data_IF_503626326809
#
_entry.id   IF_503626326809
#
_cell.length_a   1.000
_cell.length_b   1.000
_cell.length_c   1.000
_cell.angle_alpha   90.00
_cell.angle_beta   90.00
_cell.angle_gamma   90.00
#
_symmetry.space_group_name_H-M   'P 1'
#
loop_
_entity.id
_entity.type
_entity.pdbx_description
1 polymer ?
#
# COMPACT_ATOMS: atom_id res chain seq x y z
N UNK A 1 12.11 -59.76 -31.51
CA UNK A 1 11.16 -59.36 -31.61
C UNK A 1 10.96 -58.14 -32.40
N UNK A 2 10.04 -57.64 -32.96
CA UNK A 2 9.64 -56.54 -33.61
C UNK A 2 10.07 -54.69 -32.52
N UNK A 3 10.36 -54.00 -32.64
CA UNK A 3 10.78 -53.12 -31.74
C UNK A 3 9.13 -52.37 -31.98
N UNK A 4 9.04 -52.35 -30.22
CA UNK A 4 7.84 -51.22 -29.77
C UNK A 4 6.46 -52.68 -30.11
N UNK A 5 6.81 -53.75 -29.83
CA UNK A 5 6.01 -55.08 -30.02
C UNK A 5 5.29 -55.58 -28.59
N UNK A 6 4.56 -55.71 -28.77
CA UNK A 6 3.51 -56.35 -27.65
C UNK A 6 3.03 -58.08 -28.11
N UNK A 7 3.10 -58.09 -29.22
CA UNK A 7 2.66 -59.35 -29.74
C UNK A 7 3.40 -60.86 -29.16
N UNK A 8 2.58 -61.80 -28.96
CA UNK A 8 3.25 -62.77 -28.66
C UNK A 8 4.39 -63.69 -29.53
N UNK A 9 6.12 -64.14 -29.31
CA UNK A 9 6.57 -65.17 -30.13
C UNK A 9 6.24 -66.21 -29.97
N UNK A 10 6.01 -67.06 -30.89
CA UNK A 10 5.77 -68.79 -30.92
C UNK A 10 7.08 -69.03 -32.26
N UNK A 11 7.40 -70.31 -31.97
CA UNK A 11 8.09 -71.20 -32.11
C UNK A 11 7.14 -72.28 -32.22
N UNK A 12 6.74 -72.72 -33.53
CA UNK A 12 6.62 -74.02 -33.83
C UNK A 12 7.19 -75.23 -34.68
N UNK A 13 7.16 -76.41 -34.32
CA UNK A 13 7.82 -76.85 -34.75
C UNK A 13 6.64 -77.96 -36.06
N UNK A 14 7.29 -77.32 -37.39
CA UNK A 14 6.49 -77.27 -38.60
C UNK A 14 6.90 -78.58 -39.42
N UNK A 15 8.02 -79.09 -39.30
CA UNK A 15 8.56 -80.14 -40.13
C UNK A 15 8.39 -81.64 -39.49
N UNK A 16 8.76 -82.32 -40.69
CA UNK A 16 9.13 -84.01 -40.38
C UNK A 16 10.17 -84.04 -40.31
N UNK A 17 10.68 -84.12 -38.54
CA UNK A 17 11.95 -85.23 -38.27
C UNK A 17 12.15 -86.55 -38.14
N UNK A 18 13.00 -86.96 -38.39
CA UNK A 18 13.20 -88.51 -38.30
C UNK A 18 14.39 -88.93 -37.27
N UNK A 19 14.07 -89.91 -36.46
CA UNK A 19 15.17 -90.66 -36.06
C UNK A 19 16.63 -91.27 -36.15
N UNK A 20 17.19 -91.74 -36.00
CA UNK A 20 18.35 -92.60 -36.69
C UNK A 20 17.91 -93.64 -37.47
N UNK A 21 16.44 -94.11 -37.70
CA UNK A 21 15.99 -95.52 -37.94
C UNK A 21 14.65 -94.89 -38.57
N UNK A 22 14.78 -93.51 -38.67
CA UNK A 22 13.11 -93.59 -39.88
C UNK A 22 12.34 -93.49 -38.91
N UNK A 23 12.06 -93.11 -37.70
CA UNK A 23 10.71 -92.92 -37.24
C UNK A 23 10.40 -91.43 -37.38
N UNK A 24 9.17 -90.75 -37.94
CA UNK A 24 8.94 -89.77 -37.83
C UNK A 24 7.97 -89.03 -36.60
N UNK A 25 9.31 -88.09 -36.27
CA UNK A 25 8.47 -86.92 -34.74
C UNK A 25 7.00 -86.59 -34.91
N UNK A 26 6.68 -85.90 -33.86
CA UNK A 26 5.26 -85.52 -33.99
C UNK A 26 5.92 -84.12 -34.32
N UNK A 27 4.45 -83.41 -35.30
CA UNK A 27 4.79 -82.07 -35.78
C UNK A 27 3.74 -81.07 -34.39
N UNK A 28 3.87 -80.27 -34.56
CA UNK A 28 2.82 -79.39 -33.62
C UNK A 28 3.37 -79.04 -32.50
N UNK A 29 4.12 -79.37 -31.62
CA UNK A 29 5.00 -79.11 -30.63
C UNK A 29 5.14 -77.14 -30.80
N UNK A 30 4.39 -76.61 -29.45
CA UNK A 30 4.92 -74.85 -29.93
C UNK A 30 5.28 -74.40 -28.20
N UNK A 31 5.61 -73.30 -28.47
CA UNK A 31 6.42 -72.67 -27.06
C UNK A 31 5.96 -71.21 -27.70
N UNK A 32 5.59 -70.72 -26.32
CA UNK A 32 5.15 -69.17 -26.65
C UNK A 32 6.12 -68.40 -25.49
N UNK A 33 6.09 -67.43 -26.24
CA UNK A 33 6.97 -66.41 -24.73
C UNK A 33 6.17 -64.83 -25.40
N UNK A 34 5.88 -64.39 -24.23
CA UNK A 34 5.05 -63.05 -23.83
C UNK A 34 6.50 -61.91 -24.34
N UNK A 35 6.21 -60.71 -24.97
CA UNK A 35 7.01 -59.79 -25.70
C UNK A 35 6.31 -59.14 -25.19
N UNK A 36 7.21 -57.70 -24.98
CA UNK A 36 6.93 -56.53 -24.90
C UNK A 36 8.02 -55.53 -24.92
N UNK A 37 7.78 -54.86 -25.78
CA UNK A 37 9.41 -54.11 -26.95
C UNK A 37 8.69 -52.57 -26.60
N UNK A 38 7.46 -52.36 -25.56
CA UNK A 38 7.08 -50.49 -26.03
C UNK A 38 7.83 -50.08 -24.37
N UNK A 39 8.07 -48.87 -24.57
CA UNK A 39 9.07 -48.07 -23.31
C UNK A 39 7.40 -47.51 -22.79
N UNK A 40 7.47 -47.29 -21.65
CA UNK A 40 6.21 -46.94 -20.88
C UNK A 40 6.41 -45.25 -20.74
N UNK A 41 5.41 -44.33 -21.98
CA UNK A 41 5.07 -43.25 -21.72
C UNK A 41 4.51 -42.46 -20.31
N UNK A 42 4.71 -41.25 -20.40
CA UNK A 42 4.28 -40.77 -19.21
C UNK A 42 3.53 -38.82 -19.21
N UNK A 43 2.95 -38.65 -18.03
CA UNK A 43 2.29 -37.24 -18.32
C UNK A 43 2.41 -37.04 -16.68
N UNK A 44 2.72 -35.31 -16.40
CA UNK A 44 2.52 -35.19 -15.53
C UNK A 44 1.49 -33.95 -14.96
N UNK A 45 0.29 -34.01 -14.44
CA UNK A 45 0.01 -32.77 -14.39
C UNK A 45 -0.22 -32.36 -12.42
N UNK A 46 -0.57 -30.74 -12.66
CA UNK A 46 -0.57 -30.14 -11.93
C UNK A 46 -1.96 -29.70 -11.57
N UNK A 47 -3.15 -30.19 -10.27
CA UNK A 47 -4.35 -30.01 -10.34
C UNK A 47 -4.82 -28.09 -9.99
N UNK A 48 -3.79 -27.71 -9.63
CA UNK A 48 -3.66 -26.44 -9.45
C UNK A 48 -2.33 -25.27 -10.46
N UNK A 49 -3.01 -24.56 -11.23
CA UNK A 49 -1.71 -24.02 -11.86
C UNK A 49 -1.50 -22.78 -12.00
N UNK A 50 -1.78 -22.04 -10.50
CA UNK A 50 -1.43 -21.22 -10.29
C UNK A 50 -1.54 -21.23 -8.44
N UNK A 51 -0.26 -21.09 -7.72
CA UNK A 51 -0.16 -21.15 -6.40
C UNK A 51 -0.23 -19.46 -6.22
N UNK A 52 -0.45 -19.99 -4.88
CA UNK A 52 -0.67 -18.18 -3.85
C UNK A 52 -0.09 -18.63 -2.57
N UNK A 53 0.08 -17.41 -1.69
CA UNK A 53 0.26 -17.78 -0.50
C UNK A 53 -0.57 -18.07 0.48
N UNK A 54 -0.41 -19.28 1.37
CA UNK A 54 -1.38 -19.53 2.09
C UNK A 54 -1.91 -18.53 3.08
N UNK A 55 -3.57 -18.28 3.28
CA UNK A 55 -3.87 -17.84 4.13
C UNK A 55 -4.78 -19.25 5.51
N UNK A 56 -4.09 -19.17 6.47
CA UNK A 56 -4.53 -20.35 7.63
C UNK A 56 -4.36 -21.41 7.12
N UNK A 57 -5.73 -22.28 6.68
CA UNK A 57 -5.56 -23.42 6.04
C UNK A 57 -6.38 -24.22 4.89
N UNK A 58 -5.85 -23.35 3.79
CA UNK A 58 -6.80 -23.14 2.33
C UNK A 58 -6.36 -23.74 1.62
N UNK A 59 -4.67 -24.70 1.91
CA UNK A 59 -3.65 -25.24 0.65
C UNK A 59 -3.44 -24.09 -0.53
N UNK A 60 -4.18 -23.01 -0.18
CA UNK A 60 -3.35 -22.15 -1.57
C UNK A 60 -2.51 -21.98 -2.26
N UNK A 61 -1.19 -22.56 -1.45
CA UNK A 61 0.29 -22.73 -2.01
C UNK A 61 0.23 -24.15 -2.49
N UNK A 62 -0.67 -25.33 -2.17
CA UNK A 62 -0.49 -26.82 -2.26
C UNK A 62 -0.89 -27.23 -3.96
N UNK A 63 -0.90 -27.84 -4.42
CA UNK A 63 -1.00 -28.64 -5.24
C UNK A 63 -1.41 -30.11 -5.76
N UNK A 64 -2.02 -30.71 -6.26
CA UNK A 64 -1.61 -32.56 -6.19
C UNK A 64 -0.76 -32.54 -7.32
N UNK A 65 0.71 -33.20 -7.84
CA UNK A 65 0.86 -33.99 -8.68
C UNK A 65 0.22 -35.13 -8.86
N UNK A 66 -0.32 -34.92 -10.10
CA UNK A 66 -0.40 -36.68 -10.69
C UNK A 66 0.38 -37.03 -11.75
N UNK A 67 0.96 -38.06 -12.15
CA UNK A 67 1.74 -38.83 -12.65
C UNK A 67 1.27 -40.41 -13.04
N UNK A 68 0.67 -39.98 -14.73
CA UNK A 68 0.20 -41.22 -15.38
C UNK A 68 1.09 -41.51 -16.23
N UNK A 69 1.70 -42.99 -15.88
CA UNK A 69 1.64 -43.73 -16.90
C UNK A 69 1.13 -44.81 -18.16
N UNK A 70 1.26 -44.77 -19.49
CA UNK A 70 0.73 -45.89 -19.95
C UNK A 70 0.40 -47.49 -19.40
N UNK A 71 1.40 -47.76 -18.63
CA UNK A 71 1.16 -49.09 -18.28
C UNK A 71 2.00 -48.88 -16.75
N UNK A 72 1.83 -50.11 -15.77
CA UNK A 72 2.51 -49.79 -14.86
C UNK A 72 3.94 -50.22 -14.87
N UNK A 73 4.66 -49.81 -13.92
CA UNK A 73 5.90 -49.15 -14.01
C UNK A 73 6.71 -49.91 -12.57
N UNK A 74 8.15 -49.89 -12.71
CA UNK A 74 8.31 -50.42 -11.39
C UNK A 74 9.56 -49.72 -10.70
N UNK A 75 10.04 -49.96 -9.38
CA UNK A 75 11.38 -49.20 -8.82
C UNK A 75 10.98 -47.49 -8.99
N UNK A 76 9.71 -46.98 -9.77
CA UNK A 76 9.60 -45.61 -9.49
C UNK A 76 9.30 -45.00 -8.25
N UNK A 77 10.02 -43.49 -7.85
CA UNK A 77 9.83 -42.97 -6.54
C UNK A 77 10.22 -41.44 -6.88
N UNK A 78 10.27 -41.00 -5.58
CA UNK A 78 10.73 -39.20 -5.81
C UNK A 78 11.96 -38.70 -6.63
N UNK A 79 12.84 -40.43 -6.09
CA UNK A 79 14.15 -39.88 -6.92
C UNK A 79 14.47 -39.64 -8.32
N UNK A 80 13.40 -39.95 -8.96
CA UNK A 80 13.55 -39.95 -10.59
C UNK A 80 12.74 -38.68 -11.12
N UNK A 81 12.81 -37.97 -10.11
CA UNK A 81 12.32 -36.83 -10.33
C UNK A 81 13.36 -35.25 -9.99
N UNK A 82 12.87 -34.40 -10.74
CA UNK A 82 13.58 -32.95 -10.24
C UNK A 82 12.13 -32.12 -9.94
N UNK A 83 12.16 -31.90 -8.69
CA UNK A 83 11.29 -30.65 -8.08
C UNK A 83 11.97 -29.01 -7.68
N UNK A 84 11.24 -28.39 -8.72
CA UNK A 84 11.73 -26.61 -8.58
C UNK A 84 10.78 -26.19 -7.97
N UNK A 85 10.70 -24.77 -6.68
CA UNK A 85 10.23 -23.72 -6.60
C UNK A 85 9.18 -24.39 -5.70
N UNK A 86 9.50 -25.39 -4.91
CA UNK A 86 8.60 -26.12 -4.13
C UNK A 86 9.21 -27.44 -3.56
N UNK A 87 8.48 -27.89 -2.50
CA UNK A 87 8.77 -29.54 -1.90
C UNK A 87 7.40 -30.57 -2.48
N UNK A 88 7.66 -31.80 -2.66
CA UNK A 88 6.70 -32.77 -3.08
C UNK A 88 6.79 -33.79 -2.81
N UNK A 89 5.49 -34.28 -2.04
CA UNK A 89 5.59 -35.23 -0.53
C UNK A 89 6.00 -36.32 -1.57
N UNK A 90 6.04 -37.50 -0.46
CA UNK A 90 6.55 -38.37 -0.83
C UNK A 90 5.10 -39.31 -2.41
N UNK A 91 5.20 -39.85 -3.20
CA UNK A 91 4.50 -40.53 -3.94
C UNK A 91 3.79 -41.75 -3.85
N UNK A 92 2.40 -41.18 -4.07
CA UNK A 92 1.68 -43.04 -3.52
C UNK A 92 1.10 -43.52 -4.95
N UNK A 93 1.05 -44.74 -5.70
CA UNK A 93 0.88 -45.21 -6.53
C UNK A 93 -0.54 -46.33 -6.49
N UNK A 94 -1.65 -46.07 -7.65
CA UNK A 94 -2.04 -47.22 -7.54
C UNK A 94 -2.48 -48.60 -7.39
N UNK A 95 -3.10 -49.34 -7.38
CA UNK A 95 -2.45 -50.73 -7.46
C UNK A 95 -2.31 -51.44 -8.89
N UNK A 96 -2.38 -50.83 -9.58
CA UNK A 96 -1.82 -51.45 -11.12
C UNK A 96 -0.65 -50.33 -11.27
N UNK A 97 0.01 -49.32 -10.40
CA UNK A 97 1.23 -48.68 -10.80
C UNK A 97 1.14 -48.16 -11.91
N UNK A 98 0.02 -47.68 -12.31
CA UNK A 98 0.25 -46.33 -13.19
C UNK A 98 -0.64 -45.05 -13.13
N UNK A 99 -0.49 -44.63 -11.92
CA UNK A 99 -1.11 -43.43 -11.53
C UNK A 99 -0.33 -43.19 -10.36
N UNK A 100 -0.02 -42.41 -10.25
CA UNK A 100 1.16 -41.69 -8.69
C UNK A 100 0.70 -40.41 -8.63
N UNK A 101 0.53 -40.12 -7.33
CA UNK A 101 0.03 -38.82 -6.51
C UNK A 101 0.96 -38.50 -5.59
N UNK A 102 0.85 -37.12 -5.44
CA UNK A 102 1.84 -36.85 -4.34
C UNK A 102 1.23 -34.90 -4.12
N UNK A 103 1.57 -34.68 -3.43
CA UNK A 103 1.05 -33.24 -2.72
C UNK A 103 2.32 -32.42 -3.19
N UNK A 104 2.44 -31.35 -3.90
CA UNK A 104 3.41 -29.86 -3.91
C UNK A 104 3.07 -28.91 -3.28
N UNK A 105 3.61 -28.62 -2.70
CA UNK A 105 3.68 -27.73 -1.54
C UNK A 105 4.95 -26.33 -2.08
N UNK A 106 4.73 -25.20 -2.82
CA UNK A 106 5.11 -24.02 -3.25
C UNK A 106 6.17 -23.30 -1.83
N UNK A 107 7.61 -23.26 -2.42
CA UNK A 107 8.12 -21.89 -1.56
C UNK A 107 7.57 -21.02 -0.82
N UNK A 108 7.43 -20.92 0.51
CA UNK A 108 7.30 -19.21 0.72
C UNK A 108 7.55 -18.16 0.49
N UNK A 109 7.18 -16.78 0.29
CA UNK A 109 7.98 -15.66 -0.19
C UNK A 109 8.65 -15.79 -1.32
N UNK A 110 8.49 -16.72 -2.31
CA UNK A 110 8.64 -17.19 -3.73
C UNK A 110 8.06 -16.46 -4.99
N UNK A 111 8.64 -16.17 -6.19
CA UNK A 111 7.97 -16.15 -7.56
C UNK A 111 8.54 -17.15 -8.35
N UNK A 112 8.92 -18.44 -7.85
CA UNK A 112 9.80 -19.02 -8.37
C UNK A 112 8.51 -20.06 -9.07
N UNK A 113 8.37 -20.78 -10.57
CA UNK A 113 7.46 -21.24 -10.86
C UNK A 113 7.89 -23.01 -10.18
N UNK A 114 6.92 -23.40 -10.07
CA UNK A 114 6.55 -24.89 -9.13
C UNK A 114 7.00 -25.87 -10.77
N UNK A 115 8.14 -27.05 -10.90
CA UNK A 115 8.24 -27.24 -11.88
C UNK A 115 8.76 -28.75 -11.21
N UNK A 116 8.03 -30.15 -11.77
CA UNK A 116 7.98 -31.47 -11.74
C UNK A 116 8.51 -31.89 -13.42
N UNK A 117 9.63 -32.57 -13.33
CA UNK A 117 9.84 -32.85 -14.29
C UNK A 117 10.68 -34.68 -13.79
N UNK A 118 11.46 -34.92 -14.98
CA UNK A 118 11.59 -36.31 -14.55
C UNK A 118 13.42 -36.44 -14.93
N UNK A 119 13.91 -37.30 -13.85
CA UNK A 119 15.30 -36.89 -13.60
C UNK A 119 16.12 -37.55 -15.39
N UNK A 120 17.22 -36.86 -15.71
CA UNK A 120 17.86 -36.88 -17.07
C UNK A 120 18.14 -38.38 -16.57
N UNK A 121 18.41 -39.44 -15.37
CA UNK A 121 18.49 -40.59 -15.54
C UNK A 121 17.60 -41.26 -14.01
N UNK A 122 16.50 -40.82 -15.24
CA UNK A 122 15.35 -41.86 -14.16
C UNK A 122 15.96 -43.45 -13.80
N UNK A 123 15.46 -44.20 -13.28
CA UNK A 123 15.63 -45.94 -13.46
C UNK A 123 14.54 -46.44 -12.88
N UNK A 124 13.11 -46.19 -13.89
CA UNK A 124 12.56 -46.55 -13.62
C UNK A 124 11.52 -47.39 -14.88
N UNK A 125 11.64 -48.44 -14.81
CA UNK A 125 11.38 -49.26 -16.47
C UNK A 125 9.65 -50.05 -15.64
N UNK A 126 8.98 -50.94 -17.13
CA UNK A 126 7.95 -51.64 -17.20
C UNK A 126 8.18 -52.67 -16.30
N UNK A 127 6.73 -53.76 -16.68
CA UNK A 127 7.30 -55.17 -15.53
C UNK A 127 8.05 -56.27 -16.36
N UNK A 128 8.34 -55.82 -17.53
CA UNK A 128 8.80 -56.56 -18.98
C UNK A 128 10.47 -56.14 -18.90
N UNK A 129 11.12 -54.95 -18.22
CA UNK A 129 12.26 -54.05 -18.22
C UNK A 129 12.45 -53.11 -19.25
N UNK A 130 11.45 -52.57 -20.05
CA UNK A 130 11.89 -51.60 -20.78
C UNK A 130 11.84 -50.00 -20.02
N UNK A 131 12.93 -49.38 -20.51
CA UNK A 131 12.89 -48.33 -19.83
C UNK A 131 12.02 -47.21 -19.95
N UNK A 132 11.65 -45.92 -18.40
CA UNK A 132 11.02 -45.45 -18.74
C UNK A 132 11.09 -44.02 -19.61
N UNK A 133 9.92 -43.13 -19.78
CA UNK A 133 10.44 -41.95 -20.20
C UNK A 133 11.22 -41.44 -19.46
N UNK A 134 12.21 -40.11 -20.13
CA UNK A 134 12.83 -39.07 -19.66
C UNK A 134 12.63 -37.59 -19.99
N UNK A 135 11.73 -37.14 -21.29
CA UNK A 135 11.85 -35.56 -21.01
C UNK A 135 10.17 -35.01 -20.41
N UNK A 136 9.47 -35.67 -19.72
CA UNK A 136 8.44 -34.98 -19.06
C UNK A 136 8.65 -33.95 -18.38
N UNK A 137 7.46 -32.79 -18.27
CA UNK A 137 7.24 -32.47 -17.27
C UNK A 137 6.55 -31.65 -17.35
N UNK A 138 6.01 -30.74 -16.19
CA UNK A 138 5.11 -29.58 -15.98
C UNK A 138 5.47 -28.72 -15.21
N UNK A 139 4.73 -27.72 -15.26
CA UNK A 139 4.71 -26.63 -14.22
C UNK A 139 3.85 -25.60 -13.91
N UNK A 140 3.56 -25.41 -12.62
CA UNK A 140 2.97 -24.20 -12.33
C UNK A 140 2.96 -22.39 -12.02
N UNK A 141 2.30 -21.56 -11.98
CA UNK A 141 2.73 -20.57 -11.25
C UNK A 141 2.75 -20.83 -10.03
N UNK A 142 4.22 -19.70 -9.97
CA UNK A 142 3.76 -19.36 -7.89
C UNK A 142 4.41 -17.99 -8.15
N UNK A 143 3.31 -17.38 -6.98
CA UNK A 143 3.49 -16.29 -6.38
C UNK A 143 2.72 -16.24 -4.77
N UNK A 144 3.81 -16.12 -4.38
CA UNK A 144 3.35 -16.60 -2.42
C UNK A 144 3.96 -15.15 -2.14
N UNK A 145 4.55 -14.01 -2.76
CA UNK A 145 4.64 -13.20 -1.95
C UNK A 145 3.75 -11.95 -1.85
N UNK A 146 3.97 -11.58 -0.58
CA UNK A 146 2.43 -10.78 -0.11
C UNK A 146 2.60 -9.36 -0.58
N UNK A 147 2.52 -8.38 -1.25
CA UNK A 147 2.53 -7.18 -1.55
C UNK A 147 2.64 -6.01 0.10
N UNK A 148 3.28 -5.30 -0.37
CA UNK A 148 3.88 -4.32 0.94
C UNK A 148 3.94 -3.08 0.93
N UNK A 149 3.71 -1.83 1.63
CA UNK A 149 4.18 -0.73 1.54
C UNK A 149 5.43 -0.81 1.14
N UNK A 150 6.06 0.09 0.42
CA UNK A 150 7.55 0.15 0.53
C UNK A 150 8.21 0.74 1.57
N UNK A 151 9.48 1.14 2.05
CA UNK A 151 10.34 1.41 3.30
C UNK A 151 9.44 2.96 3.48
N UNK A 152 9.33 3.97 2.09
CA UNK A 152 8.48 5.14 2.54
C UNK A 152 7.04 5.17 1.49
N UNK A 153 6.27 3.77 1.78
CA UNK A 153 5.58 3.90 0.99
C UNK A 153 3.78 4.67 1.53
N UNK A 154 4.07 5.80 2.21
CA UNK A 154 2.83 6.66 2.67
C UNK A 154 3.68 8.13 2.49
N UNK A 155 3.35 9.03 1.45
CA UNK A 155 4.06 10.70 1.74
C UNK A 155 2.90 11.40 1.47
N UNK A 156 3.05 12.16 2.12
CA UNK A 156 1.87 13.89 2.28
C UNK A 156 3.41 14.68 1.85
N UNK A 157 3.27 15.22 1.07
CA UNK A 157 4.58 16.13 0.18
C UNK A 157 4.87 17.18 0.96
N UNK A 158 3.75 17.90 1.55
CA UNK A 158 3.74 19.34 2.17
C UNK A 158 4.54 19.00 3.88
N UNK A 159 5.24 19.80 4.07
CA UNK A 159 5.59 20.15 5.33
C UNK A 159 4.48 20.55 6.22
N UNK A 160 3.85 21.05 6.46
CA UNK A 160 2.76 22.00 7.14
C UNK A 160 1.55 22.43 6.06
N UNK A 161 0.18 22.93 6.55
CA UNK A 161 -0.61 23.08 5.70
C UNK A 161 -1.20 24.26 6.58
N UNK A 162 -1.83 25.28 6.10
CA UNK A 162 -2.57 26.39 6.02
C UNK A 162 -3.65 27.12 5.80
N UNK A 163 -4.54 28.12 6.22
CA UNK A 163 -5.78 27.96 5.57
C UNK A 163 -5.38 28.45 3.72
N UNK A 164 -4.21 29.55 3.77
CA UNK A 164 -4.06 29.60 2.15
C UNK A 164 -3.77 28.37 1.33
N UNK A 165 -2.74 27.33 2.12
CA UNK A 165 -2.24 26.57 1.02
C UNK A 165 -2.49 25.16 2.00
N UNK A 166 -3.81 24.41 1.87
CA UNK A 166 -4.40 23.97 2.47
C UNK A 166 -4.47 22.25 1.87
N UNK A 167 -4.14 21.71 0.98
CA UNK A 167 -3.79 20.74 0.45
C UNK A 167 -2.56 20.56 0.19
N UNK A 168 -2.39 19.33 0.24
CA UNK A 168 -1.29 18.25 -0.49
C UNK A 168 -1.19 17.17 -1.35
N UNK A 169 -0.17 16.72 -2.10
CA UNK A 169 -0.46 15.58 -2.59
C UNK A 169 -0.21 14.26 -1.70
N UNK A 170 -0.67 13.52 -1.84
CA UNK A 170 -0.40 12.17 -1.14
C UNK A 170 -0.14 11.31 -2.13
N UNK A 171 1.13 10.62 -2.17
CA UNK A 171 1.63 9.38 -2.56
C UNK A 171 1.66 8.17 -1.97
N UNK A 172 1.00 6.77 -2.23
CA UNK A 172 0.97 5.36 -1.81
C UNK A 172 1.72 4.32 -2.49
N UNK A 173 2.87 3.64 -2.23
CA UNK A 173 3.49 3.22 -3.10
C UNK A 173 3.87 1.58 -2.49
N UNK A 174 3.65 0.64 -3.20
CA UNK A 174 3.79 -0.33 -2.79
C UNK A 174 4.85 -1.22 -3.63
N UNK A 175 5.32 -2.17 -2.78
CA UNK A 175 6.14 -3.13 -3.26
C UNK A 175 5.97 -3.70 -5.09
N UNK A 176 5.28 -3.84 -4.86
CA UNK A 176 4.12 -4.46 -6.20
C UNK A 176 2.93 -4.00 -6.82
N UNK A 177 2.43 -4.45 -7.52
CA UNK A 177 1.24 -3.93 -8.14
C UNK A 177 -0.21 -4.45 -7.13
N UNK A 178 -0.70 -3.48 -6.15
CA UNK A 178 -2.02 -4.16 -5.87
C UNK A 178 -3.27 -3.84 -6.60
N UNK A 179 -4.06 -4.72 -6.42
CA UNK A 179 -5.73 -4.48 -6.68
C UNK A 179 -6.91 -4.72 -6.22
N UNK A 180 -8.06 -3.67 -6.41
CA UNK A 180 -9.32 -3.37 -5.92
C UNK A 180 -8.94 -2.15 -4.39
N UNK A 181 -7.37 -1.47 -4.73
CA UNK A 181 -6.86 -0.44 -3.87
C UNK A 181 -8.01 0.83 -3.97
N UNK A 182 -8.25 1.41 -2.98
CA UNK A 182 -9.28 2.41 -3.13
C UNK A 182 -9.53 3.35 -1.22
N UNK A 183 -10.24 4.12 -1.58
CA UNK A 183 -10.56 5.48 -0.71
C UNK A 183 -10.79 4.02 0.92
N UNK A 184 -11.54 2.96 0.43
CA UNK A 184 -11.89 2.39 1.88
C UNK A 184 -11.24 1.82 2.75
N UNK A 185 -9.83 1.63 2.11
CA UNK A 185 -8.92 0.84 2.48
C UNK A 185 -7.76 1.99 3.82
N UNK A 186 -8.32 3.45 3.31
CA UNK A 186 -7.51 4.21 4.05
C UNK A 186 -8.51 4.93 5.11
N UNK A 187 -7.28 5.42 6.39
CA UNK A 187 -8.17 6.24 7.23
C UNK A 187 -7.51 7.42 7.58
N UNK A 188 -8.57 8.17 7.06
CA UNK A 188 -8.11 9.85 6.97
C UNK A 188 -8.71 10.38 8.60
N UNK A 189 -7.55 11.46 8.63
CA UNK A 189 -7.68 12.52 10.08
C UNK A 189 -7.48 13.48 9.84
N UNK A 190 -8.22 14.79 10.62
CA UNK A 190 -7.91 16.61 10.38
C UNK A 190 -8.26 16.73 8.44
N UNK A 191 -8.82 15.87 8.32
CA UNK A 191 -9.24 16.64 6.58
C UNK A 191 -9.94 15.22 5.84
N UNK A 192 -9.67 15.92 4.83
CA UNK A 192 -10.46 14.84 3.34
C UNK A 192 -9.17 14.79 2.74
N UNK A 193 -9.59 13.00 2.11
CA UNK A 193 -8.69 12.91 0.93
C UNK A 193 -9.44 12.53 -0.93
N UNK A 194 -9.09 13.15 -1.65
CA UNK A 194 -9.60 13.02 -2.77
C UNK A 194 -10.13 11.21 -3.24
N UNK A 195 -10.57 11.04 -4.29
CA UNK A 195 -10.19 9.45 -4.36
C UNK A 195 -8.99 9.12 -5.04
N UNK A 196 -8.23 8.33 -4.51
CA UNK A 196 -7.12 8.08 -5.52
C UNK A 196 -6.48 7.03 -6.49
N UNK A 197 -6.25 7.12 -6.98
CA UNK A 197 -6.02 6.42 -8.79
C UNK A 197 -4.31 6.09 -8.84
N UNK A 198 -4.04 5.04 -9.60
CA UNK A 198 -3.36 4.46 -10.19
C UNK A 198 -2.74 4.87 -11.47
N UNK A 199 -1.66 5.20 -12.33
CA UNK A 199 -1.09 4.95 -13.45
C UNK A 199 -0.24 4.18 -13.87
N UNK A 200 0.24 3.30 -13.42
CA UNK A 200 1.34 2.45 -13.23
C UNK A 200 1.02 0.92 -13.15
N UNK A 201 -0.11 0.82 -13.35
CA UNK A 201 -0.40 -0.67 -12.79
C UNK A 201 -0.59 -1.31 -11.78
N UNK A 202 -1.14 -0.23 -10.61
CA UNK A 202 -0.96 -0.31 -9.11
C UNK A 202 0.05 -0.60 -8.22
N UNK A 203 1.16 -0.03 -8.41
CA UNK A 203 2.40 0.10 -7.87
C UNK A 203 2.05 1.44 -6.77
N UNK A 204 1.98 2.75 -7.69
CA UNK A 204 1.55 3.77 -7.25
C UNK A 204 0.74 4.22 -7.13
N UNK A 205 -0.32 4.70 -6.46
CA UNK A 205 -1.08 5.49 -5.82
C UNK A 205 -1.24 7.32 -5.44
N UNK A 206 -2.29 7.92 -6.28
CA UNK A 206 -1.75 9.34 -5.39
C UNK A 206 -3.63 9.81 -5.32
N UNK A 207 -3.61 10.97 -4.54
CA UNK A 207 -4.84 11.43 -4.08
C UNK A 207 -4.44 13.25 -4.08
N UNK A 208 -5.17 13.83 -3.50
CA UNK A 208 -4.97 15.35 -2.52
C UNK A 208 -5.93 14.95 -1.05
N UNK A 209 -5.08 15.60 -0.39
CA UNK A 209 -5.44 15.42 0.77
C UNK A 209 -5.73 16.83 1.01
N UNK A 210 -6.99 17.64 1.78
CA UNK A 210 -7.36 19.24 2.14
C UNK A 210 -7.20 18.89 3.43
N UNK A 211 -6.49 19.52 4.26
CA UNK A 211 -6.83 20.05 5.49
C UNK A 211 -8.64 21.04 5.85
N UNK A 212 -8.81 19.98 7.03
CA UNK A 212 -10.42 20.82 7.88
C UNK A 212 -9.95 21.97 7.84
N UNK A 213 -10.94 23.33 8.03
CA UNK A 213 -11.38 24.46 7.82
C UNK A 213 -10.92 24.72 9.40
N UNK A 214 -10.52 26.06 9.95
CA UNK A 214 -10.88 26.21 10.92
C UNK A 214 -9.90 25.25 12.26
N UNK A 215 -8.97 24.37 12.26
CA UNK A 215 -8.44 23.58 12.67
C UNK A 215 -6.95 23.65 12.77
N UNK A 216 -6.43 22.80 14.07
CA UNK A 216 -5.22 22.73 14.48
C UNK A 216 -4.88 20.69 13.71
N UNK A 217 -6.26 20.50 14.21
CA UNK A 217 -5.91 18.88 13.99
C UNK A 217 -4.94 18.54 13.28
N UNK A 218 -4.02 17.55 13.08
CA UNK A 218 -2.84 16.93 12.18
C UNK A 218 -3.45 16.36 11.04
N UNK A 219 -3.00 16.38 9.86
CA UNK A 219 -3.81 15.54 8.97
C UNK A 219 -3.00 14.08 9.10
N UNK A 220 -3.79 12.78 8.93
CA UNK A 220 -3.06 11.59 8.73
C UNK A 220 -3.48 10.86 7.65
N UNK A 221 -2.95 9.94 7.19
CA UNK A 221 -3.48 8.82 6.35
C UNK A 221 -2.70 7.76 6.77
N UNK A 222 -3.54 6.49 6.77
CA UNK A 222 -3.59 5.26 7.47
C UNK A 222 -4.11 4.07 6.83
N UNK A 223 -3.46 3.48 6.67
CA UNK A 223 -3.62 1.79 5.39
C UNK A 223 -3.33 0.82 6.11
N UNK A 224 -4.41 0.25 6.22
CA UNK A 224 -4.50 -0.87 6.80
C UNK A 224 -4.14 -2.19 6.01
N UNK A 225 -4.34 -3.90 6.42
CA UNK A 225 -3.71 -4.58 5.30
C UNK A 225 -4.24 -5.44 4.51
N UNK A 226 -5.48 -5.07 4.43
CA UNK A 226 -7.20 -5.35 3.44
C UNK A 226 -6.12 -5.18 1.58
N UNK A 227 -5.62 -4.85 1.19
CA UNK A 227 -4.91 -5.15 0.02
C UNK A 227 -4.52 -6.42 -0.29
N UNK A 228 -4.64 -6.33 -1.92
CA UNK A 228 -3.95 -7.56 -2.05
C UNK A 228 -3.49 -7.30 -3.78
N UNK A 229 -2.46 -8.27 -4.21
CA UNK A 229 -1.66 -8.36 -5.24
C UNK A 229 -2.89 -8.77 -6.45
N UNK A 230 -2.24 -9.28 -7.26
CA UNK A 230 -2.87 -9.59 -8.85
C UNK A 230 -3.38 -10.83 -8.43
N UNK A 231 -2.82 -12.12 -8.02
CA UNK A 231 -3.31 -13.27 -7.42
C UNK A 231 -4.07 -13.60 -5.98
N UNK A 232 -4.09 -12.33 -5.37
CA UNK A 232 -4.78 -12.24 -4.44
C UNK A 232 -3.86 -12.85 -3.15
N UNK A 233 -3.10 -12.48 -3.03
CA UNK A 233 -1.84 -12.70 -1.75
C UNK A 233 -2.30 -10.85 -1.07
N UNK A 234 -2.85 -11.38 0.41
CA UNK A 234 -3.48 -9.82 1.46
C UNK A 234 -1.78 -9.52 1.37
N UNK A 235 -2.15 -8.20 1.76
CA UNK A 235 -0.74 -7.23 2.12
C UNK A 235 -0.10 -7.51 3.90
N UNK A 236 1.23 -7.57 3.46
CA UNK A 236 2.16 -7.90 5.06
C UNK A 236 1.43 -6.98 5.74
N UNK A 237 1.53 -5.64 5.81
CA UNK A 237 2.02 -4.32 6.60
C UNK A 237 1.07 -2.83 6.16
N UNK A 238 0.72 -2.29 6.98
CA UNK A 238 -0.12 -1.21 6.85
C UNK A 238 1.04 0.36 7.29
N UNK A 239 0.57 1.11 7.42
CA UNK A 239 1.07 2.41 7.70
C UNK A 239 0.15 3.54 8.00
N UNK A 240 1.42 4.84 8.36
CA UNK A 240 0.71 5.98 8.65
C UNK A 240 1.85 6.96 8.23
N UNK A 241 1.44 7.99 7.91
CA UNK A 241 1.87 9.75 7.29
C UNK A 241 1.50 10.42 7.98
N UNK A 242 1.64 11.66 8.69
CA UNK A 242 1.01 12.86 8.74
C UNK A 242 2.10 13.92 8.54
N UNK A 243 0.20 15.15 8.39
CA UNK A 243 0.90 16.58 8.32
C UNK A 243 0.52 17.21 9.29
N UNK A 244 1.40 18.55 9.64
CA UNK A 244 1.01 19.44 10.67
C UNK A 244 -0.18 20.56 9.58
N UNK A 245 -1.33 20.69 10.58
CA UNK A 245 -2.31 21.53 9.95
C UNK A 245 -2.64 22.60 11.21
N UNK A 246 -2.52 23.71 10.63
CA UNK A 246 -2.97 25.08 11.09
C UNK A 246 -3.54 25.92 10.16
N UNK A 247 -4.89 25.97 10.19
CA UNK A 247 -5.92 26.75 9.55
C UNK A 247 -6.79 27.28 10.36
N UNK A 248 -6.33 27.97 11.68
CA UNK A 248 -6.71 28.59 12.20
C UNK A 248 -6.39 30.10 11.91
N UNK A 249 -7.26 31.24 11.45
CA UNK A 249 -6.94 32.64 10.95
C UNK A 249 -7.27 33.09 12.75
N UNK A 250 -5.99 34.05 12.80
CA UNK A 250 -5.55 34.92 14.43
C UNK A 250 -6.84 35.97 13.88
N UNK A 251 -7.37 36.16 14.91
CA UNK A 251 -8.22 37.37 15.70
C UNK A 251 -7.99 38.61 16.48
N UNK A 252 -8.14 39.28 16.95
CA UNK A 252 -7.73 40.69 17.51
C UNK A 252 -8.70 40.84 17.90
N UNK A 253 -8.30 41.95 19.49
CA UNK A 253 -9.79 42.76 20.54
C UNK A 253 -8.69 43.45 20.72
N UNK A 254 -8.99 45.03 20.50
CA UNK A 254 -8.62 46.41 21.07
C UNK A 254 -9.02 46.60 22.48
N UNK A 255 -8.08 47.08 23.22
CA UNK A 255 -9.18 47.84 24.11
C UNK A 255 -8.38 49.09 24.48
N UNK A 256 -9.22 50.41 24.72
CA UNK A 256 -8.56 51.30 25.57
C UNK A 256 -8.63 51.32 27.05
N UNK A 257 -7.54 51.44 28.14
CA UNK A 257 -7.89 51.83 29.14
C UNK A 257 -8.25 52.91 30.24
N UNK A 258 -8.72 53.80 29.16
CA UNK A 258 -9.78 54.89 30.23
C UNK A 258 -10.29 55.21 28.68
N UNK A 259 -11.95 55.07 29.35
CA UNK A 259 -13.09 55.16 28.20
C UNK A 259 -13.41 56.74 27.93
N UNK A 260 -12.17 57.55 28.51
CA UNK A 260 -12.89 59.69 28.53
C UNK A 260 -11.33 60.15 28.87
N UNK A 261 -11.23 60.57 27.69
CA UNK A 261 -10.03 61.57 27.21
C UNK A 261 -10.25 63.66 27.29
N UNK A 262 -9.64 63.82 28.31
CA UNK A 262 -9.87 65.55 28.64
C UNK A 262 -8.39 65.94 28.87
N UNK A 263 -7.84 67.34 28.92
CA UNK A 263 -7.10 68.27 29.14
C UNK A 263 -6.03 67.68 29.51
N UNK A 264 -6.58 67.56 30.68
CA UNK A 264 -5.65 66.74 32.00
C UNK A 264 -5.42 65.45 32.20
N UNK A 265 -6.57 64.39 31.54
CA UNK A 265 -5.70 63.13 31.15
C UNK A 265 -5.94 62.83 30.00
N UNK A 266 -5.20 63.18 28.82
CA UNK A 266 -4.57 63.09 27.75
C UNK A 266 -4.62 61.95 27.02
N UNK A 267 -4.06 60.86 27.68
CA UNK A 267 -3.33 59.44 27.47
C UNK A 267 -4.06 58.72 27.91
N UNK A 268 -4.16 57.73 26.92
CA UNK A 268 -4.60 56.02 27.47
C UNK A 268 -3.53 54.88 27.19
N UNK A 269 -3.21 53.93 27.82
CA UNK A 269 -2.90 52.65 27.93
C UNK A 269 -3.96 52.15 26.31
N UNK A 270 -3.40 52.08 24.85
CA UNK A 270 -3.89 50.84 24.26
C UNK A 270 -3.44 49.50 24.08
N UNK A 271 -4.35 48.41 24.15
CA UNK A 271 -3.78 47.05 24.46
C UNK A 271 -4.38 46.13 23.34
N UNK A 272 -3.80 45.21 22.24
CA UNK A 272 -4.22 44.68 20.97
C UNK A 272 -4.30 43.40 21.92
N UNK A 273 -5.08 42.25 22.04
CA UNK A 273 -4.71 40.79 22.20
C UNK A 273 -5.39 40.34 21.31
N UNK A 274 -4.07 39.08 20.45
CA UNK A 274 -4.91 38.54 19.59
C UNK A 274 -4.80 36.98 20.23
N UNK A 275 -5.63 35.97 19.53
CA UNK A 275 -5.97 35.05 19.44
C UNK A 275 -4.59 33.86 19.93
N UNK A 276 -4.00 34.08 19.34
CA UNK A 276 -2.35 33.33 19.08
C UNK A 276 -1.21 34.36 18.88
N UNK A 277 -0.13 33.66 18.63
CA UNK A 277 0.96 34.89 18.50
C UNK A 277 0.93 35.14 17.11
N UNK A 278 1.15 36.27 16.82
CA UNK A 278 1.38 37.13 15.31
C UNK A 278 2.36 37.31 14.78
N UNK A 279 2.81 37.27 13.61
CA UNK A 279 4.40 37.91 13.31
C UNK A 279 3.67 39.05 12.23
N UNK A 280 4.95 40.23 12.18
CA UNK A 280 4.67 41.19 10.97
C UNK A 280 3.60 42.81 11.93
N UNK A 281 3.03 42.38 12.96
CA UNK A 281 2.09 42.99 13.29
C UNK A 281 2.95 44.37 13.52
N UNK A 282 2.49 45.82 13.09
CA UNK A 282 3.20 46.38 13.53
C UNK A 282 2.46 48.16 13.10
N UNK A 283 2.71 49.23 13.72
CA UNK A 283 1.89 50.78 13.54
C UNK A 283 0.96 50.88 12.03
N UNK A 284 1.49 50.19 11.26
CA UNK A 284 1.14 50.05 9.27
C UNK A 284 -0.17 49.29 9.55
N UNK A 285 -0.42 48.50 10.48
CA UNK A 285 -1.71 46.91 10.52
C UNK A 285 -2.81 47.86 11.31
N UNK A 286 -2.67 49.30 12.09
CA UNK A 286 -3.40 50.20 12.60
C UNK A 286 -4.10 51.35 12.20
N UNK A 287 -5.41 51.32 12.22
CA UNK A 287 -5.56 52.90 11.69
C UNK A 287 -5.88 53.63 13.17
N UNK A 288 -5.47 55.10 13.36
CA UNK A 288 -5.54 55.71 14.41
C UNK A 288 -6.36 57.05 13.93
N UNK A 289 -7.75 57.84 14.55
CA UNK A 289 -8.49 58.25 14.48
C UNK A 289 -8.24 59.25 16.12
N UNK A 290 -8.73 60.46 16.06
CA UNK A 290 -9.15 61.47 17.26
C UNK A 290 -7.45 61.97 18.24
N UNK A 291 -6.61 61.30 17.66
CA UNK A 291 -5.22 61.09 18.43
C UNK A 291 -3.90 60.67 17.68
N UNK A 292 -3.05 60.42 18.39
CA UNK A 292 -1.72 59.96 17.76
C UNK A 292 -1.72 58.40 18.49
N UNK A 293 -1.29 57.34 18.07
CA UNK A 293 -0.40 56.00 18.90
C UNK A 293 0.79 55.96 19.00
N UNK A 294 1.34 55.60 19.90
CA UNK A 294 2.77 55.30 20.19
C UNK A 294 3.61 54.22 19.20
N UNK A 295 4.61 53.70 19.83
CA UNK A 295 5.00 52.41 19.09
C UNK A 295 4.55 51.16 19.89
N UNK A 296 4.15 50.28 18.98
CA UNK A 296 3.05 49.26 19.69
C UNK A 296 4.60 47.80 19.93
N UNK A 297 4.62 47.52 21.26
CA UNK A 297 5.44 46.73 21.43
C UNK A 297 4.89 45.45 22.03
N UNK A 298 5.68 44.16 22.19
CA UNK A 298 4.97 43.16 22.72
C UNK A 298 6.10 42.11 22.98
N UNK A 299 6.28 41.26 24.44
CA UNK A 299 7.07 40.68 24.52
C UNK A 299 6.74 38.93 23.83
N UNK A 300 5.40 38.46 23.56
CA UNK A 300 5.03 37.88 23.48
C UNK A 300 3.65 37.13 21.97
N UNK A 301 4.55 38.35 21.47
CA UNK A 301 3.85 38.44 20.12
C UNK A 301 1.83 38.07 20.00
N UNK A 302 1.64 38.00 21.30
CA UNK A 302 0.31 37.93 21.20
C UNK A 302 -0.52 39.29 22.28
N UNK A 303 0.34 39.60 22.64
CA UNK A 303 -0.70 40.87 23.54
C UNK A 303 0.30 42.28 23.34
N UNK A 304 -0.22 43.04 22.75
CA UNK A 304 0.85 44.50 22.32
C UNK A 304 -0.01 45.41 22.66
N UNK A 305 0.75 46.66 23.34
CA UNK A 305 0.46 47.67 23.80
C UNK A 305 1.25 49.31 23.02
N UNK A 306 0.59 50.03 23.25
CA UNK A 306 0.79 51.22 23.08
C UNK A 306 0.51 52.24 23.47
N UNK A 307 0.89 53.96 24.24
CA UNK A 307 0.14 54.77 24.67
C UNK A 307 -0.70 55.50 23.13
N UNK A 308 -1.79 55.82 23.29
CA UNK A 308 -2.78 56.59 22.67
C UNK A 308 -2.89 57.99 22.87
N UNK A 309 -2.19 59.40 22.97
CA UNK A 309 -2.76 60.42 23.00
C UNK A 309 -3.09 60.95 21.76
N UNK A 310 -4.27 61.76 22.66
CA UNK A 310 -5.66 62.52 21.85
C UNK A 310 -5.35 63.83 21.51
N UNK A 311 -5.57 64.57 20.03
CA UNK A 311 -5.18 65.57 19.95
C UNK A 311 -5.85 66.72 20.52
N UNK A 312 -4.93 67.46 20.97
CA UNK A 312 -5.04 68.85 21.27
C UNK A 312 -6.51 70.18 20.92
N UNK A 313 -7.21 70.58 21.91
CA UNK A 313 -8.34 71.60 21.41
C UNK A 313 -9.09 70.70 20.27
N UNK A 314 -9.39 69.30 20.67
CA UNK A 314 -10.22 68.48 20.11
C UNK A 314 -11.57 67.83 20.58
N UNK A 315 -12.60 67.55 20.12
CA UNK A 315 -13.69 66.71 20.53
C UNK A 315 -14.30 65.39 19.57
N UNK A 316 -12.72 65.32 19.07
CA UNK A 316 -13.38 64.11 17.55
C UNK A 316 -13.03 62.55 18.30
N UNK A 317 -13.75 61.44 18.36
CA UNK A 317 -13.97 60.43 18.83
C UNK A 317 -12.65 59.88 18.73
N UNK A 318 -11.45 59.76 19.53
CA UNK A 318 -10.62 58.46 19.56
C UNK A 318 -11.14 56.87 19.25
N UNK A 319 -10.12 56.48 18.37
CA UNK A 319 -10.43 54.98 17.71
C UNK A 319 -9.19 54.34 17.45
N UNK A 320 -9.17 53.39 17.77
CA UNK A 320 -7.82 52.29 17.11
C UNK A 320 -8.40 51.32 16.46
N UNK A 321 -8.08 51.20 14.88
CA UNK A 321 -8.86 49.51 14.85
C UNK A 321 -7.82 49.11 13.82
N UNK A 322 -7.88 48.00 14.17
CA UNK A 322 -6.89 46.93 13.37
C UNK A 322 -7.53 46.48 12.17
N UNK A 323 -6.34 47.42 10.74
CA UNK A 323 -6.86 47.23 9.41
C UNK A 323 -6.27 45.76 8.56
N UNK A 324 -5.62 45.11 9.30
CA UNK A 324 -5.47 43.85 8.34
C UNK A 324 -3.72 43.54 8.00
N UNK A 325 -3.85 42.67 6.98
CA UNK A 325 -2.07 42.22 6.98
C UNK A 325 -1.39 41.76 7.95
N UNK A 326 -1.61 40.87 9.26
CA UNK A 326 -1.11 40.46 10.19
C UNK A 326 -1.69 39.44 9.83
N UNK A 327 -0.43 37.84 9.99
CA UNK A 327 -0.57 36.93 10.06
C UNK A 327 -0.02 35.79 11.36
N UNK A 328 -0.30 34.72 11.50
CA UNK A 328 0.56 33.68 12.45
C UNK A 328 1.77 33.30 12.21
N UNK A 329 2.12 32.31 13.20
CA UNK A 329 4.03 32.04 12.45
C UNK A 329 3.63 30.83 11.45
N UNK A 330 2.60 30.37 11.25
CA UNK A 330 2.25 29.33 9.82
C UNK A 330 1.64 30.32 8.19
N UNK A 331 1.29 31.77 8.47
CA UNK A 331 1.11 32.57 7.46
C UNK A 331 -0.51 32.52 7.16
N UNK A 332 -1.30 31.80 7.95
CA UNK A 332 -2.36 32.23 8.23
C UNK A 332 -2.96 34.13 8.50
N UNK A 333 -3.66 34.53 7.29
CA UNK A 333 -4.33 35.92 7.76
C UNK A 333 -5.55 36.39 8.55
N UNK A 334 -5.10 36.99 9.74
CA UNK A 334 -5.83 37.45 10.71
C UNK A 334 -6.77 38.69 9.72
N UNK A 335 -8.04 38.38 10.69
CA UNK A 335 -9.47 39.38 10.18
C UNK A 335 -9.71 40.76 10.73
N UNK A 336 -9.66 41.41 9.70
CA UNK A 336 -9.64 43.08 10.05
C UNK A 336 -10.58 43.24 11.02
N UNK A 337 -10.88 44.36 11.31
CA UNK A 337 -12.10 45.70 11.70
C UNK A 337 -11.83 45.33 13.39
N UNK A 338 -10.91 44.53 14.27
CA UNK A 338 -11.40 44.86 15.62
C UNK A 338 -10.75 46.65 15.81
N UNK A 339 -12.06 46.72 17.38
CA UNK A 339 -11.50 48.10 16.97
C UNK A 339 -11.97 48.41 18.74
N UNK A 340 -11.88 49.77 19.08
CA UNK A 340 -12.11 50.30 20.74
C UNK A 340 -12.15 51.81 20.25
N UNK A 341 -13.12 52.51 20.84
CA UNK A 341 -13.15 53.99 20.64
C UNK A 341 -13.35 54.69 22.56
N UNK A 342 -12.62 55.56 22.69
CA UNK A 342 -12.62 56.72 23.54
C UNK A 342 -13.21 57.95 23.38
N UNK A 343 -14.09 58.44 24.22
CA UNK A 343 -14.54 59.73 24.07
C UNK A 343 -13.23 61.12 24.26
N UNK A 344 -13.59 62.02 23.62
CA UNK A 344 -12.18 62.95 23.70
C UNK A 344 -12.88 64.28 24.00
N UNK A 345 -13.00 64.95 24.72
CA UNK A 345 -12.83 66.71 25.32
C UNK A 345 -12.18 67.23 25.42
N UNK A 346 -10.82 67.71 24.78
CA UNK A 346 -9.41 68.58 25.40
C UNK A 346 -9.86 69.74 24.76
N UNK A 347 -10.91 70.19 24.62
CA UNK A 347 -11.70 71.36 23.83
C UNK A 347 -11.53 72.92 25.25
N UNK A 348 -10.60 73.59 26.26
CA UNK A 348 -11.19 74.59 26.75
C UNK A 348 -12.09 75.27 26.80
N UNK A 349 -12.79 75.86 28.36
CA UNK A 349 -14.02 76.33 28.06
C UNK A 349 -13.29 78.04 28.09
N UNK A 350 -14.37 78.60 26.54
CA UNK A 350 -14.06 80.25 26.56
C UNK A 350 -14.61 80.93 27.60
N UNK A 351 -14.21 82.12 28.38
CA UNK A 351 -15.27 82.66 28.66
C UNK A 351 -15.34 84.34 28.23
N UNK A 352 -16.45 84.79 28.14
CA UNK A 352 -16.45 86.12 27.37
C UNK A 352 -17.38 87.26 28.40
N UNK A 353 -16.20 88.09 28.41
CA UNK A 353 -16.37 89.36 29.84
C UNK A 353 -17.52 90.31 28.59
N UNK A 354 -18.58 90.88 28.72
CA UNK A 354 -19.14 92.03 28.24
C UNK A 354 -19.53 93.20 29.26
N UNK A 355 -19.17 94.41 28.61
CA UNK A 355 -18.93 95.40 29.56
C UNK A 355 -20.63 96.37 29.42
#
# INVERSE_FOLDING_TARGET
ASDDSTEEASVTVIGEYEDNVGNIGATGADDTATVDTTNPTATIVFDQTSLKKETGSDGADESVVTITFSEGVTAFSNEDLVVEGGTLTELTSNASNTVWTGTFTATDDSTTNAKVKFADAANYTDVTGNDGATDVEAVAVVDTVSPDLAASGIEITAANLNDATNTSVVTITFTEAVTEFNNSDITVTGGTLSTVGSNDGGVTWSGIFTASDDSTANGTITIGTDYQDLVGNVGADGGTDSVVVDTINPTATVTFAEDGLDDDTNESLVTIVFSEAVANFSNADVSVVGGTLGTLTSADQITWTATFTASDDSTEEASVTVIGEYEDNVGNIGATGADDTATVDTTNPTATIVF
#
